data_IF_331660834131
#
_entry.id   IF_331660834131
#
_cell.length_a   1.000
_cell.length_b   1.000
_cell.length_c   1.000
_cell.angle_alpha   90.00
_cell.angle_beta   90.00
_cell.angle_gamma   90.00
#
_symmetry.space_group_name_H-M   'P 1'
#
loop_
_entity.id
_entity.type
_entity.pdbx_description
1 polymer ?
#
# COMPACT_ATOMS: atom_id res chain seq x y z
N UNK A 1 -0.80 -2.82 -13.26
CA UNK A 1 -2.10 -3.29 -13.91
C UNK A 1 -2.95 -4.50 -13.08
N UNK A 2 -4.19 -5.12 -13.06
CA UNK A 2 -5.20 -6.16 -12.25
C UNK A 2 -5.18 -6.73 -12.89
N UNK A 3 -5.10 -8.44 -12.67
CA UNK A 3 -5.78 -9.10 -13.00
C UNK A 3 -7.18 -9.86 -12.67
N UNK A 4 -8.00 -9.44 -13.48
CA UNK A 4 -8.77 -9.15 -12.97
C UNK A 4 -10.06 -10.44 -13.61
N UNK A 5 -9.25 -11.50 -14.57
CA UNK A 5 -9.70 -12.72 -15.06
C UNK A 5 -9.09 -13.86 -14.58
N UNK A 6 -7.58 -13.64 -13.57
CA UNK A 6 -6.43 -14.06 -13.25
C UNK A 6 -5.50 -14.73 -14.67
N UNK A 7 -5.30 -13.98 -15.12
CA UNK A 7 -4.68 -14.45 -16.66
C UNK A 7 -4.38 -13.47 -17.60
N UNK A 8 -5.37 -12.30 -17.35
CA UNK A 8 -4.51 -11.64 -18.48
C UNK A 8 -4.74 -9.86 -17.93
N UNK A 9 -3.75 -9.31 -18.06
CA UNK A 9 -3.99 -7.50 -17.14
C UNK A 9 -4.58 -6.84 -17.83
N UNK A 10 -5.49 -6.35 -16.76
CA UNK A 10 -6.46 -5.41 -17.33
C UNK A 10 -5.71 -3.76 -16.95
N UNK A 11 -6.71 -2.90 -17.68
CA UNK A 11 -6.26 -1.34 -17.18
C UNK A 11 -8.18 -1.09 -16.78
N UNK A 12 -7.57 -0.55 -15.13
CA UNK A 12 -8.11 -0.10 -14.19
C UNK A 12 -7.99 1.54 -14.21
N UNK A 13 -9.06 2.44 -14.41
CA UNK A 13 -8.90 3.78 -14.17
C UNK A 13 -9.74 3.76 -13.17
N UNK A 14 -9.16 4.77 -12.14
CA UNK A 14 -10.62 5.40 -10.65
C UNK A 14 -10.52 7.15 -11.21
N UNK A 15 -11.66 7.63 -10.46
CA UNK A 15 -11.85 8.99 -10.48
C UNK A 15 -12.66 8.80 -9.41
N UNK A 16 -12.17 10.62 -8.40
CA UNK A 16 -12.71 10.85 -7.38
C UNK A 16 -12.04 9.91 -5.89
N UNK A 17 -11.84 10.58 -4.55
CA UNK A 17 -10.81 10.58 -3.54
C UNK A 17 -11.90 11.10 -2.84
N UNK A 18 -12.66 11.90 -2.23
CA UNK A 18 -13.38 12.36 -1.00
C UNK A 18 -14.31 11.96 -1.01
N UNK A 19 -15.45 11.82 -1.90
CA UNK A 19 -16.88 11.57 -1.84
C UNK A 19 -17.18 10.77 -2.86
N UNK A 20 -17.48 11.14 -3.97
CA UNK A 20 -17.80 10.06 -5.45
C UNK A 20 -17.11 8.94 -5.95
N UNK A 21 -16.83 8.35 -5.79
CA UNK A 21 -16.11 7.29 -7.07
C UNK A 21 -16.49 6.81 -8.25
N UNK A 22 -15.93 7.01 -9.31
CA UNK A 22 -16.32 6.13 -10.51
C UNK A 22 -15.18 5.20 -11.08
N UNK A 23 -15.19 4.09 -11.07
CA UNK A 23 -14.77 3.22 -11.78
C UNK A 23 -14.56 2.52 -12.97
N UNK A 24 -13.72 2.37 -13.91
CA UNK A 24 -13.80 1.46 -15.41
C UNK A 24 -12.68 0.47 -15.10
N UNK A 25 -13.10 -0.40 -15.50
CA UNK A 25 -12.24 -1.37 -15.72
C UNK A 25 -12.10 -1.83 -17.74
N UNK A 26 -11.31 -2.09 -17.88
CA UNK A 26 -11.12 -2.50 -19.40
C UNK A 26 -10.59 -4.07 -19.90
N UNK A 27 -10.77 -4.75 -20.01
CA UNK A 27 -10.17 -6.04 -20.80
C UNK A 27 -9.42 -5.44 -22.14
N UNK A 28 -8.44 -6.34 -22.19
CA UNK A 28 -7.62 -5.52 -23.63
C UNK A 28 -7.30 -7.00 -24.68
N UNK A 29 -7.74 -7.30 -25.85
CA UNK A 29 -7.92 -8.34 -26.52
C UNK A 29 -6.15 -8.39 -27.10
N UNK A 30 -5.72 -9.27 -26.68
CA UNK A 30 -3.98 -9.82 -26.97
C UNK A 30 -4.13 -9.82 -28.56
N UNK A 31 -5.31 -9.79 -29.33
CA UNK A 31 -4.86 -9.89 -31.26
C UNK A 31 -4.85 -8.46 -31.70
N UNK A 32 -5.84 -8.14 -31.19
CA UNK A 32 -6.24 -6.46 -31.82
C UNK A 32 -5.98 -5.47 -31.43
N UNK A 33 -5.93 -5.76 -29.80
CA UNK A 33 -4.88 -4.32 -29.09
C UNK A 33 -6.11 -3.57 -28.64
N UNK A 34 -7.82 -3.88 -28.88
CA UNK A 34 -9.10 -3.50 -29.00
C UNK A 34 -9.17 -3.23 -27.19
N UNK A 35 -9.63 -2.26 -26.23
CA UNK A 35 -10.67 -1.93 -25.23
C UNK A 35 -12.09 -2.61 -25.18
N UNK A 36 -12.19 -3.62 -24.34
CA UNK A 36 -13.67 -3.97 -24.01
C UNK A 36 -13.84 -3.40 -22.69
N UNK A 37 -14.97 -2.77 -22.70
CA UNK A 37 -14.91 -2.52 -21.12
C UNK A 37 -15.52 -3.90 -19.96
N UNK A 38 -14.77 -4.15 -19.22
CA UNK A 38 -15.28 -5.02 -18.44
C UNK A 38 -16.65 -5.03 -17.31
N UNK A 39 -16.18 -4.13 -16.83
CA UNK A 39 -17.38 -3.26 -15.76
C UNK A 39 -17.05 -2.04 -15.65
N UNK A 40 -18.29 -1.69 -15.23
CA UNK A 40 -18.33 0.73 -14.54
C UNK A 40 -18.89 0.04 -13.11
N UNK A 41 -18.30 0.59 -12.06
CA UNK A 41 -18.59 1.14 -10.45
C UNK A 41 -18.72 2.85 -10.65
N UNK A 42 -19.84 2.47 -9.66
CA UNK A 42 -19.82 4.16 -9.12
C UNK A 42 -20.86 4.15 -7.56
N UNK A 43 -20.49 5.21 -6.76
CA UNK A 43 -21.28 5.19 -5.16
C UNK A 43 -21.48 6.66 -5.14
N UNK A 44 -22.50 6.96 -6.20
CA UNK A 44 -22.77 8.14 -6.44
C UNK A 44 -24.03 8.77 -5.21
N UNK A 45 -24.57 7.74 -4.69
CA UNK A 45 -25.39 7.94 -3.52
C UNK A 45 -24.73 8.39 -1.93
N UNK A 46 -24.66 9.64 -1.47
CA UNK A 46 -24.33 9.98 -0.33
C UNK A 46 -25.33 8.95 0.61
N UNK A 47 -24.46 8.79 1.83
CA UNK A 47 -25.00 7.49 2.68
C UNK A 47 -25.07 6.05 2.29
N UNK A 48 -24.74 5.62 1.07
CA UNK A 48 -23.88 4.23 1.03
C UNK A 48 -22.66 4.11 1.25
N UNK A 49 -22.83 3.21 2.18
CA UNK A 49 -21.38 2.23 2.84
C UNK A 49 -20.35 2.87 1.75
N UNK A 50 -20.32 2.79 0.51
CA UNK A 50 -19.40 3.21 -0.20
C UNK A 50 -18.94 4.66 -0.40
N UNK A 51 -19.87 5.26 0.16
CA UNK A 51 -19.61 7.00 -0.16
C UNK A 51 -18.49 7.23 0.30
N UNK A 52 -17.45 8.09 0.21
CA UNK A 52 -16.32 9.01 1.07
C UNK A 52 -15.35 7.95 1.51
N UNK A 53 -14.82 6.44 1.01
CA UNK A 53 -14.12 5.22 1.20
C UNK A 53 -13.10 5.48 0.58
N UNK A 54 -12.46 6.55 -0.42
CA UNK A 54 -11.72 6.48 -1.20
C UNK A 54 -10.43 7.02 -0.73
N UNK A 55 -8.76 7.17 -0.88
CA UNK A 55 -7.75 7.12 -0.51
C UNK A 55 -7.19 7.95 -2.06
N UNK A 56 -6.00 8.56 -1.59
CA UNK A 56 -5.10 8.90 -2.91
C UNK A 56 -4.43 8.40 -3.80
N UNK A 57 -4.27 6.93 -3.21
CA UNK A 57 -3.90 5.79 -3.82
C UNK A 57 -4.59 4.26 -3.86
N UNK A 58 -4.11 3.38 -4.81
CA UNK A 58 -5.22 2.01 -4.65
C UNK A 58 -3.86 1.17 -4.76
N UNK A 59 -4.19 -0.12 -4.26
CA UNK A 59 -3.71 -1.23 -4.27
C UNK A 59 -4.03 -2.30 -5.04
N UNK A 60 -3.55 -3.28 -5.69
CA UNK A 60 -4.16 -4.46 -6.25
C UNK A 60 -3.86 -5.79 -5.89
N UNK A 61 -4.65 -6.69 -5.89
CA UNK A 61 -4.33 -7.82 -4.70
C UNK A 61 -5.22 -8.90 -5.09
N UNK A 62 -4.93 -10.02 -4.67
CA UNK A 62 -5.91 -10.94 -4.54
C UNK A 62 -6.07 -11.54 -3.20
N UNK A 63 -6.94 -10.74 -3.22
CA UNK A 63 -7.36 -10.75 -1.33
C UNK A 63 -8.50 -11.74 -0.65
N UNK A 64 -8.88 -12.39 -1.98
CA UNK A 64 -9.85 -13.40 -1.16
C UNK A 64 -9.25 -14.87 -2.13
N UNK A 65 -8.35 -14.55 -2.33
CA UNK A 65 -7.64 -16.20 -2.81
C UNK A 65 -8.43 -16.81 -3.87
N UNK A 66 -8.91 -16.11 -4.63
CA UNK A 66 -9.88 -16.75 -5.95
C UNK A 66 -9.06 -16.61 -7.20
N UNK A 67 -7.29 -15.88 -6.76
CA UNK A 67 -6.99 -16.66 -8.09
C UNK A 67 -6.94 -15.16 -9.10
N UNK A 68 -7.58 -14.19 -9.01
CA UNK A 68 -8.05 -12.83 -9.54
C UNK A 68 -7.50 -12.01 -8.38
N UNK A 69 -7.32 -10.29 -9.08
CA UNK A 69 -7.21 -9.61 -8.14
C UNK A 69 -8.51 -8.51 -8.03
N UNK A 70 -8.20 -7.80 -6.70
CA UNK A 70 -9.25 -7.06 -6.29
C UNK A 70 -8.65 -5.17 -6.80
N UNK A 71 -9.46 -4.35 -6.35
CA UNK A 71 -9.08 -3.37 -6.39
C UNK A 71 -9.19 -2.35 -5.07
N UNK A 72 -8.42 -2.57 -4.03
CA UNK A 72 -8.15 -2.11 -2.56
C UNK A 72 -8.18 -0.25 -2.73
N UNK A 73 -8.82 0.48 -2.39
CA UNK A 73 -8.90 1.87 -2.61
C UNK A 73 -9.32 2.57 -1.24
N UNK A 74 -8.48 2.23 -0.66
CA UNK A 74 -8.85 3.12 1.23
C UNK A 74 -9.70 2.09 1.78
N UNK A 75 -10.36 2.60 1.81
CA UNK A 75 -11.69 1.92 3.28
C UNK A 75 -12.08 1.19 2.41
N UNK A 76 -11.88 0.42 1.15
CA UNK A 76 -13.00 -0.15 0.44
C UNK A 76 -12.58 -1.08 -0.34
N UNK A 77 -13.07 -2.13 -0.64
CA UNK A 77 -12.73 -3.37 -1.65
C UNK A 77 -13.59 -3.50 -2.48
N UNK A 78 -12.78 -3.18 -4.01
CA UNK A 78 -13.98 -3.77 -5.31
C UNK A 78 -13.53 -4.91 -5.58
N UNK A 79 -14.42 -5.77 -5.84
CA UNK A 79 -14.23 -7.29 -6.21
C UNK A 79 -13.88 -7.79 -7.89
N UNK A 80 -13.03 -8.13 -8.46
CA UNK A 80 -12.90 -8.35 -9.71
C UNK A 80 -13.62 -8.27 -10.58
N UNK A 81 -15.09 -8.58 -10.08
CA UNK A 81 -16.22 -8.44 -11.03
C UNK A 81 -17.09 -7.35 -10.81
N UNK A 82 -16.57 -6.15 -10.45
CA UNK A 82 -16.78 -4.60 -10.52
C UNK A 82 -17.89 -4.65 -9.44
N UNK A 83 -18.00 -5.69 -8.21
CA UNK A 83 -19.04 -5.37 -7.11
C UNK A 83 -17.87 -4.63 -5.88
N UNK A 84 -18.90 -4.28 -4.78
CA UNK A 84 -17.93 -4.01 -3.43
C UNK A 84 -18.10 -4.86 -2.47
N UNK A 85 -16.89 -5.52 -2.10
CA UNK A 85 -16.37 -6.67 -1.85
C UNK A 85 -16.61 -6.57 -0.13
N UNK A 86 -15.68 -5.44 0.07
CA UNK A 86 -16.08 -4.87 1.75
C UNK A 86 -15.99 -3.60 2.19
N UNK A 87 -16.04 -2.98 3.10
CA UNK A 87 -15.57 -1.61 3.77
C UNK A 87 -15.48 -1.55 5.03
N UNK A 88 -15.14 -0.57 5.60
CA UNK A 88 -14.30 -0.15 6.92
C UNK A 88 -15.49 0.87 7.58
N UNK A 89 -15.78 1.92 6.58
CA UNK A 89 -16.55 2.84 6.92
C UNK A 89 -16.25 3.84 7.64
N UNK A 90 -14.47 3.61 7.35
CA UNK A 90 -13.95 4.67 8.19
C UNK A 90 -13.49 6.15 7.47
N UNK A 91 -13.86 6.05 6.60
CA UNK A 91 -14.52 7.53 5.27
C UNK A 91 -12.58 7.26 4.61
N UNK A 92 -12.64 8.65 4.20
CA UNK A 92 -11.07 9.10 3.39
C UNK A 92 -9.87 9.07 4.75
N UNK A 93 -9.04 8.53 3.86
CA UNK A 93 -7.84 8.49 3.97
C UNK A 93 -6.16 8.89 3.34
N UNK A 94 -5.12 8.92 3.54
CA UNK A 94 -3.57 9.01 2.98
C UNK A 94 -2.60 7.72 2.76
N UNK A 95 -2.67 6.93 3.46
CA UNK A 95 -2.09 6.12 3.15
C UNK A 95 -2.45 4.68 3.23
N UNK A 96 -2.18 3.65 2.77
CA UNK A 96 -2.30 2.23 3.07
C UNK A 96 -1.27 1.01 2.35
N UNK A 97 -1.30 0.11 3.72
CA UNK A 97 -0.40 -0.91 2.76
C UNK A 97 -1.14 -2.11 3.30
N UNK A 98 -0.30 -3.25 2.79
CA UNK A 98 -1.36 -4.91 2.38
C UNK A 98 0.01 -5.53 2.22
N UNK A 99 -0.41 -6.53 3.17
CA UNK A 99 0.68 -7.84 3.04
C UNK A 99 0.51 -8.78 4.06
N UNK A 100 0.88 -9.79 4.14
CA UNK A 100 0.79 -11.20 4.94
C UNK A 100 1.84 -10.71 6.28
N UNK A 101 1.32 -9.58 6.60
CA UNK A 101 1.59 -9.17 8.00
C UNK A 101 1.34 -9.93 9.65
N UNK A 102 0.26 -10.65 9.61
CA UNK A 102 0.67 -11.97 10.73
C UNK A 102 0.59 -13.24 10.40
N UNK A 103 1.61 -14.18 10.18
CA UNK A 103 2.01 -15.50 9.59
C UNK A 103 0.98 -16.43 10.10
N UNK A 104 0.47 -16.39 11.35
CA UNK A 104 -1.03 -17.08 11.77
C UNK A 104 -2.08 -17.15 11.12
N UNK A 105 -2.01 -15.71 10.71
CA UNK A 105 -3.73 -15.92 10.10
C UNK A 105 -3.51 -15.92 8.34
N UNK A 106 -4.47 -16.89 8.13
CA UNK A 106 -4.22 -17.47 6.62
C UNK A 106 -5.12 -15.70 5.81
N UNK A 107 -4.09 -15.38 4.96
CA UNK A 107 -4.63 -13.95 4.15
C UNK A 107 -3.80 -12.75 4.26
N UNK A 108 -4.37 -11.76 3.74
CA UNK A 108 -3.46 -10.91 3.76
C UNK A 108 -4.31 -9.23 4.94
N UNK A 109 -3.39 -8.94 5.12
CA UNK A 109 -4.02 -7.70 5.92
C UNK A 109 -3.56 -6.45 5.61
N UNK A 110 -4.14 -5.16 6.14
CA UNK A 110 -4.02 -3.93 5.95
C UNK A 110 -3.47 -3.26 6.91
N UNK A 111 -2.44 -2.32 7.16
CA UNK A 111 -2.57 -1.19 7.69
C UNK A 111 -2.52 0.18 6.71
N UNK A 112 -3.44 1.08 7.40
CA UNK A 112 -4.03 2.02 7.27
C UNK A 112 -4.49 3.63 8.05
N UNK A 113 -4.17 4.58 7.95
CA UNK A 113 -4.79 5.75 8.47
C UNK A 113 -6.03 6.61 7.55
N UNK A 114 -6.51 7.47 8.37
CA UNK A 114 -7.76 7.99 8.07
C UNK A 114 -7.34 9.31 8.24
N UNK A 115 -8.13 10.31 7.48
CA UNK A 115 -8.28 11.53 7.52
C UNK A 115 -9.89 11.79 8.43
N UNK A 116 -10.88 11.16 7.90
CA UNK A 116 -12.37 11.30 8.31
C UNK A 116 -12.22 9.63 9.19
N UNK A 117 -12.78 10.39 10.45
CA UNK A 117 -12.43 9.97 11.65
C UNK A 117 -10.82 9.42 11.79
N UNK A 118 -10.73 9.91 12.31
CA UNK A 118 -9.22 9.81 12.56
C UNK A 118 -8.56 9.17 12.93
N UNK A 119 -7.81 8.29 12.66
CA UNK A 119 -7.16 7.26 13.40
C UNK A 119 -6.16 6.62 12.43
N UNK A 120 -5.66 5.29 12.92
CA UNK A 120 -4.95 4.04 12.09
C UNK A 120 -5.45 3.15 12.34
N UNK A 121 -5.34 1.99 11.44
CA UNK A 121 -5.96 0.89 11.72
C UNK A 121 -5.45 -0.39 11.07
N UNK A 122 -5.12 -1.36 11.53
CA UNK A 122 -4.92 -2.90 11.20
C UNK A 122 -5.77 -4.02 11.23
N UNK A 123 -6.13 -4.74 9.74
CA UNK A 123 -7.30 -4.55 9.10
C UNK A 123 -7.42 -6.42 8.58
N UNK A 124 -8.04 -7.10 8.38
CA UNK A 124 -8.56 -8.21 7.22
C UNK A 124 -8.71 -7.48 5.68
N UNK A 125 -7.53 -7.56 4.90
CA UNK A 125 -8.11 -7.08 3.70
C UNK A 125 -9.51 -7.21 3.01
N UNK A 126 -9.80 -8.88 2.92
CA UNK A 126 -10.63 -9.41 2.08
C UNK A 126 -12.34 -9.15 2.88
N UNK A 127 -12.39 -8.78 4.48
CA UNK A 127 -13.61 -8.62 4.98
C UNK A 127 -13.59 -7.27 5.62
N UNK A 128 -12.67 -6.40 5.39
CA UNK A 128 -12.54 -4.99 6.32
C UNK A 128 -12.66 -5.33 7.88
N UNK A 129 -12.65 -6.69 8.55
CA UNK A 129 -12.82 -7.14 9.83
C UNK A 129 -11.76 -6.42 10.36
N UNK A 130 -11.80 -4.70 11.52
CA UNK A 130 -10.54 -4.58 12.13
C UNK A 130 -9.91 -5.26 13.13
N UNK A 131 -8.90 -5.66 13.58
CA UNK A 131 -8.42 -6.21 14.66
C UNK A 131 -7.46 -5.09 15.53
N UNK A 132 -7.08 -4.33 15.64
CA UNK A 132 -7.04 -2.74 15.80
C UNK A 132 -6.98 -1.71 15.37
N UNK A 133 -7.54 -0.56 16.32
CA UNK A 133 -7.67 0.66 15.72
C UNK A 133 -7.12 1.30 16.88
N UNK A 134 -6.44 2.69 16.65
CA UNK A 134 -5.97 3.80 17.32
C UNK A 134 -6.85 5.09 16.56
N UNK A 135 -7.94 5.59 17.58
CA UNK A 135 -8.28 6.75 16.99
C UNK A 135 -7.57 8.13 17.60
N UNK A 136 -7.65 9.34 16.57
CA UNK A 136 -7.10 10.44 16.96
C UNK A 136 -8.01 11.56 17.01
N UNK A 137 -7.46 12.90 17.36
CA UNK A 137 -8.39 13.57 17.07
C UNK A 137 -7.48 14.70 15.56
N UNK A 138 -6.89 14.46 15.34
CA UNK A 138 -6.04 14.95 13.77
C UNK A 138 -5.44 13.94 13.15
N UNK A 139 -5.92 14.30 11.41
CA UNK A 139 -5.22 13.51 9.95
C UNK A 139 -4.26 12.77 10.69
N UNK A 140 -4.04 11.28 11.09
CA UNK A 140 -2.60 10.78 10.63
C UNK A 140 -1.70 10.83 9.59
N UNK A 141 -2.28 11.07 8.33
CA UNK A 141 -1.61 11.46 7.24
C UNK A 141 -0.93 10.25 6.81
N UNK A 142 -0.22 9.84 7.16
CA UNK A 142 0.91 8.48 6.88
C UNK A 142 1.05 7.36 8.52
N UNK A 143 1.06 6.23 7.36
CA UNK A 143 1.54 5.05 7.99
C UNK A 143 2.07 3.67 7.56
N UNK A 144 3.16 3.06 8.05
CA UNK A 144 3.80 2.31 7.43
C UNK A 144 3.69 0.62 8.01
N UNK A 145 3.68 -0.24 7.68
CA UNK A 145 3.36 -1.78 8.09
C UNK A 145 4.31 -2.77 7.48
N UNK A 146 5.01 -3.30 7.81
CA UNK A 146 6.49 -4.04 7.07
C UNK A 146 7.14 -4.89 8.11
N UNK A 147 7.64 -6.34 8.11
CA UNK A 147 8.98 -7.55 8.88
C UNK A 147 9.81 -6.56 9.03
N UNK A 148 10.21 -5.62 9.58
CA UNK A 148 11.23 -4.89 9.96
C UNK A 148 12.74 -5.01 11.35
N UNK A 149 11.43 -5.73 11.87
CA UNK A 149 12.65 -6.38 13.29
C UNK A 149 12.23 -7.92 13.01
N UNK A 150 13.75 -8.57 13.56
CA UNK A 150 13.70 -10.21 13.05
C UNK A 150 13.52 -11.15 14.64
N UNK A 151 13.81 -10.06 16.15
CA UNK A 151 12.93 -10.58 17.22
C UNK A 151 11.33 -10.23 17.36
N UNK A 152 10.70 -9.43 16.62
CA UNK A 152 9.46 -8.94 16.72
C UNK A 152 8.51 -10.18 15.53
N UNK A 153 7.80 -11.16 16.25
CA UNK A 153 6.93 -11.92 14.80
C UNK A 153 6.03 -11.18 14.25
N UNK A 154 5.90 -11.35 12.91
CA UNK A 154 5.21 -10.73 11.76
C UNK A 154 5.36 -9.48 11.75
N UNK A 155 4.62 -8.45 11.30
CA UNK A 155 4.95 -6.97 10.53
C UNK A 155 4.36 -6.03 12.10
N UNK A 156 5.27 -4.77 12.02
CA UNK A 156 5.26 -3.75 13.08
C UNK A 156 5.21 -2.97 12.13
N UNK A 157 3.99 -2.32 12.51
CA UNK A 157 2.64 -1.49 12.09
C UNK A 157 2.80 0.00 12.91
N UNK A 158 2.90 1.45 12.46
CA UNK A 158 3.05 2.36 12.79
C UNK A 158 2.18 3.67 12.10
N UNK A 159 2.54 5.00 12.73
CA UNK A 159 1.97 5.92 12.33
C UNK A 159 2.37 6.97 12.51
N UNK A 160 2.39 8.44 11.85
CA UNK A 160 2.32 9.36 12.70
C UNK A 160 1.79 9.88 14.43
N UNK A 161 0.87 9.19 14.50
CA UNK A 161 0.06 9.58 15.80
C UNK A 161 0.36 8.32 16.68
N UNK A 162 0.81 7.59 16.39
CA UNK A 162 0.57 6.17 16.89
C UNK A 162 1.90 5.82 17.00
N UNK A 163 2.37 4.64 17.99
CA UNK A 163 4.11 4.12 18.77
C UNK A 163 3.66 2.58 17.48
N UNK A 164 5.00 2.13 17.28
CA UNK A 164 4.74 0.54 17.03
C UNK A 164 3.80 -0.41 17.28
N UNK A 165 2.99 -0.78 16.75
CA UNK A 165 2.35 -2.31 17.09
C UNK A 165 2.81 -3.63 16.62
N UNK A 166 2.20 -4.46 17.04
CA UNK A 166 2.80 -5.82 16.63
C UNK A 166 1.10 -6.10 16.14
N UNK A 167 1.81 -7.07 14.73
CA UNK A 167 0.56 -6.97 14.08
C UNK A 167 -0.16 -8.52 14.23
N UNK A 168 0.50 -9.30 15.21
CA UNK A 168 0.52 -10.44 15.94
C UNK A 168 -0.11 -10.63 17.16
N UNK A 169 0.15 -9.51 17.78
CA UNK A 169 -0.43 -9.57 19.41
C UNK A 169 -1.38 -8.32 19.04
N UNK A 170 -1.36 -7.25 18.39
CA UNK A 170 -2.31 -6.32 18.28
C UNK A 170 -2.08 -4.89 19.65
N UNK A 171 -0.79 -5.47 20.19
CA UNK A 171 -0.22 -4.44 21.05
C UNK A 171 0.96 -3.47 20.82
N UNK A 172 1.35 -2.92 21.87
CA UNK A 172 1.86 -1.90 21.38
C UNK A 172 3.32 -2.45 21.58
N UNK A 173 4.72 -2.23 20.70
CA UNK A 173 6.19 -2.72 21.21
C UNK A 173 7.05 -1.34 21.15
N UNK A 174 8.18 -1.55 21.37
CA UNK A 174 8.88 -0.95 21.74
C UNK A 174 10.12 -0.98 21.30
N UNK A 175 10.46 -1.26 20.06
CA UNK A 175 11.54 -1.63 18.93
C UNK A 175 12.76 -0.23 18.97
N UNK A 176 14.06 -0.67 18.65
CA UNK A 176 14.60 0.60 18.25
C UNK A 176 14.49 1.40 17.03
N UNK A 177 13.66 2.21 17.28
CA UNK A 177 13.42 3.03 15.73
C UNK A 177 13.96 4.09 14.97
N UNK A 178 15.24 3.72 15.16
CA UNK A 178 16.27 4.54 14.59
C UNK A 178 16.24 4.10 12.76
N UNK A 179 15.99 4.78 11.79
CA UNK A 179 15.74 4.56 10.63
C UNK A 179 14.65 4.19 10.64
N UNK A 180 13.52 4.16 11.44
CA UNK A 180 12.49 3.52 11.24
C UNK A 180 11.44 5.23 9.84
N UNK A 181 10.80 4.75 9.37
CA UNK A 181 10.52 5.80 8.00
C UNK A 181 8.82 5.45 7.84
N UNK A 182 7.69 6.33 7.05
CA UNK A 182 6.31 6.27 7.09
C UNK A 182 5.91 6.23 5.16
N UNK A 183 6.98 6.52 4.65
CA UNK A 183 6.05 6.19 2.98
C UNK A 183 6.19 5.27 2.76
N UNK A 184 7.79 4.53 2.23
CA UNK A 184 7.37 3.07 1.61
C UNK A 184 8.15 1.70 2.11
N UNK A 185 8.20 0.76 1.96
CA UNK A 185 8.74 0.18 2.57
C UNK A 185 9.40 -1.00 1.23
N UNK A 186 10.61 -1.42 1.84
CA UNK A 186 11.06 -2.26 0.33
C UNK A 186 12.23 -2.89 0.84
N UNK A 187 12.31 -4.02 0.34
CA UNK A 187 13.33 -5.36 0.14
C UNK A 187 14.50 -4.73 -0.43
N UNK A 188 15.70 -4.04 0.22
CA UNK A 188 16.71 -3.29 -0.24
C UNK A 188 18.16 -4.08 0.36
N UNK A 189 18.79 -4.94 1.05
CA UNK A 189 19.78 -5.95 1.58
C UNK A 189 19.60 -7.20 1.30
N UNK A 190 20.33 -7.98 1.73
CA UNK A 190 19.91 -9.62 1.26
C UNK A 190 19.66 -10.67 2.65
N UNK A 191 19.02 -9.88 3.43
CA UNK A 191 18.17 -10.73 5.00
C UNK A 191 16.52 -10.28 4.56
N UNK A 192 15.96 -11.03 5.31
CA UNK A 192 14.21 -10.97 5.07
C UNK A 192 13.65 -9.85 5.48
N UNK A 193 14.36 -9.14 6.18
CA UNK A 193 13.39 -7.64 6.97
C UNK A 193 13.47 -6.69 5.98
N UNK A 194 12.53 -6.01 6.01
CA UNK A 194 12.23 -4.97 5.11
C UNK A 194 12.80 -3.93 5.98
N UNK A 195 13.16 -3.16 4.38
CA UNK A 195 13.92 -1.78 4.53
C UNK A 195 12.60 -0.44 4.82
N UNK A 196 13.25 0.89 5.24
CA UNK A 196 12.09 1.97 4.64
C UNK A 196 12.85 2.51 3.93
N UNK A 197 11.41 3.16 3.06
CA UNK A 197 12.38 4.35 1.96
C UNK A 197 11.83 5.34 1.89
N UNK A 198 12.35 6.34 1.79
CA UNK A 198 11.93 7.75 1.66
C UNK A 198 12.69 8.81 1.27
N UNK A 199 12.34 9.47 0.22
CA UNK A 199 12.84 10.13 -0.53
C UNK A 199 13.75 10.02 -1.13
N UNK A 200 15.26 9.89 -1.25
CA UNK A 200 16.24 9.34 -1.65
C UNK A 200 17.17 8.40 -0.63
N UNK A 201 16.87 7.64 0.42
CA UNK A 201 17.23 7.01 1.47
C UNK A 201 16.54 5.68 1.46
N UNK A 202 17.13 4.89 1.70
CA UNK A 202 16.82 3.78 2.54
C UNK A 202 17.29 3.58 4.15
N UNK A 203 16.48 2.94 4.57
CA UNK A 203 17.17 2.85 5.92
C UNK A 203 16.94 1.74 6.48
N UNK A 204 16.78 1.36 7.20
CA UNK A 204 17.34 -0.20 8.05
C UNK A 204 16.76 -0.25 9.42
N UNK A 205 15.23 -0.12 9.93
CA UNK A 205 14.98 -0.25 11.40
C UNK A 205 16.03 -0.34 12.55
N UNK A 206 16.29 -0.12 13.16
CA UNK A 206 17.13 -0.24 14.56
C UNK A 206 18.42 0.17 13.84
N UNK A 207 19.22 0.25 12.62
CA UNK A 207 20.36 0.88 12.42
C UNK A 207 20.64 2.63 11.78
N UNK A 208 19.59 2.74 11.21
CA UNK A 208 19.80 4.03 10.78
C UNK A 208 19.54 4.08 8.64
N UNK A 209 20.37 5.19 8.19
CA UNK A 209 20.44 4.88 6.69
C UNK A 209 21.32 3.97 5.95
N UNK A 210 21.05 3.38 5.25
CA UNK A 210 22.11 2.03 4.54
C UNK A 210 22.86 2.54 3.57
N UNK A 211 22.03 3.29 2.57
CA UNK A 211 22.18 3.46 1.65
C UNK A 211 20.95 5.36 1.10
N UNK A 212 21.93 6.20 0.45
CA UNK A 212 21.73 7.46 -0.21
C UNK A 212 21.46 7.34 -1.52
N UNK A 213 20.34 7.35 -2.39
CA UNK A 213 20.45 7.46 -4.10
C UNK A 213 20.68 8.83 -4.58
N UNK A 214 22.19 8.74 -4.79
CA UNK A 214 23.01 10.15 -5.02
C UNK A 214 22.46 10.57 -6.64
N UNK A 215 21.90 12.10 -6.45
CA UNK A 215 21.32 12.59 -7.66
C UNK A 215 20.43 12.56 -7.91
N UNK A 216 19.64 11.67 -7.11
CA UNK A 216 17.63 10.93 -7.31
C UNK A 216 17.02 12.09 -6.88
N UNK A 217 15.81 12.42 -7.15
CA UNK A 217 15.05 13.44 -6.92
C UNK A 217 13.40 12.99 -6.74
N UNK A 218 12.83 12.62 -5.56
CA UNK A 218 11.64 11.94 -5.20
C UNK A 218 10.64 13.22 -5.99
N UNK A 219 8.99 12.46 -5.92
CA UNK A 219 8.04 13.12 -6.60
C UNK A 219 7.38 13.51 -5.59
N UNK A 220 6.63 14.59 -5.97
CA UNK A 220 5.22 14.81 -5.01
C UNK A 220 5.18 15.46 -3.71
N UNK A 221 6.08 16.33 -3.43
CA UNK A 221 6.85 16.87 -2.67
C UNK A 221 6.59 15.75 -0.82
N UNK A 222 6.09 16.25 -0.12
CA UNK A 222 6.36 15.87 1.21
C UNK A 222 5.86 13.63 1.51
N UNK A 223 4.97 13.52 0.29
CA UNK A 223 4.76 11.93 -0.14
C UNK A 223 6.28 11.08 -0.60
N UNK A 224 7.38 11.87 -1.18
CA UNK A 224 8.61 11.85 -1.51
C UNK A 224 8.44 10.01 -2.21
N UNK A 225 7.18 10.35 -3.56
CA UNK A 225 7.20 9.18 -4.50
C UNK A 225 7.85 8.86 -5.22
N UNK A 226 8.59 7.85 -5.70
CA UNK A 226 9.70 7.37 -6.25
C UNK A 226 9.00 7.11 -7.75
N UNK A 227 9.25 7.82 -9.20
CA UNK A 227 8.75 6.78 -10.27
C UNK A 227 8.43 5.83 -10.46
N UNK A 228 9.07 4.46 -9.74
CA UNK A 228 8.48 3.45 -9.41
C UNK A 228 9.61 2.67 -8.17
N UNK A 229 8.93 1.30 -7.51
CA UNK A 229 9.76 0.85 -6.93
C UNK A 229 9.02 -0.55 -7.39
N UNK A 230 10.16 -1.60 -7.24
CA UNK A 230 9.42 -2.85 -7.43
C UNK A 230 10.72 -3.98 -8.41
N UNK A 231 10.85 -5.41 -8.08
CA UNK A 231 11.61 -5.97 -8.49
C UNK A 231 11.42 -5.93 -9.92
N UNK A 232 12.82 -5.24 -10.49
CA UNK A 232 12.95 -5.26 -12.19
C UNK A 232 14.01 -5.94 -12.98
N UNK A 233 14.43 -6.75 -12.00
CA UNK A 233 15.68 -7.37 -12.16
C UNK A 233 15.65 -8.80 -12.17
N UNK A 234 14.48 -9.13 -11.35
CA UNK A 234 14.27 -10.54 -10.95
C UNK A 234 14.96 -11.38 -10.08
N UNK A 235 15.27 -10.40 -9.06
CA UNK A 235 16.09 -11.12 -7.98
C UNK A 235 15.88 -11.28 -6.61
N UNK A 236 14.30 -11.07 -6.37
CA UNK A 236 13.36 -10.63 -5.65
C UNK A 236 13.37 -9.21 -4.09
N UNK A 237 15.28 -8.26 -4.69
CA UNK A 237 15.29 -7.61 -4.14
C UNK A 237 14.41 -6.39 -5.15
N UNK A 238 14.26 -5.21 -4.39
CA UNK A 238 13.54 -4.53 -5.40
C UNK A 238 14.58 -3.36 -5.68
N UNK A 239 14.30 -3.03 -6.61
CA UNK A 239 15.14 -1.44 -7.73
C UNK A 239 13.42 -0.26 -7.15
N UNK A 240 14.78 0.86 -7.11
CA UNK A 240 14.25 2.59 -7.09
C UNK A 240 14.27 2.88 -8.30
N UNK A 241 13.30 3.70 -8.81
CA UNK A 241 13.74 4.29 -10.39
C UNK A 241 13.28 5.69 -9.98
N UNK A 242 14.14 6.50 -10.42
CA UNK A 242 14.51 8.04 -9.76
C UNK A 242 14.46 8.78 -10.77
N UNK A 243 13.89 9.95 -10.73
CA UNK A 243 14.43 11.15 -11.99
C UNK A 243 15.80 11.84 -11.60
N UNK A 244 16.66 12.16 -12.07
CA UNK A 244 17.62 12.72 -12.15
C UNK A 244 17.98 14.36 -12.50
N UNK A 245 16.80 15.23 -12.66
CA UNK A 245 16.64 16.04 -13.46
C UNK A 245 15.18 16.01 -13.95
N UNK A 246 15.07 17.09 -14.77
CA UNK A 246 13.74 17.39 -15.84
C UNK A 246 13.49 16.16 -16.66
N UNK A 247 14.95 15.10 -17.49
CA UNK A 247 14.83 14.50 -18.46
C UNK A 247 15.23 13.23 -18.60
N UNK A 248 15.26 12.55 -17.17
CA UNK A 248 16.27 11.37 -17.15
C UNK A 248 15.78 10.75 -15.70
N UNK A 249 15.80 9.64 -16.08
CA UNK A 249 15.69 8.75 -14.62
C UNK A 249 17.18 7.44 -14.64
N UNK A 250 16.98 7.39 -13.87
CA UNK A 250 17.76 6.04 -13.32
C UNK A 250 17.24 5.34 -12.16
N UNK A 251 17.70 3.72 -12.54
CA UNK A 251 17.71 2.73 -12.07
C UNK A 251 18.37 2.51 -10.96
N UNK A 252 18.48 2.37 -9.54
CA UNK A 252 18.84 2.23 -8.33
C UNK A 252 18.83 1.06 -7.89
N UNK A 253 20.10 0.23 -7.47
CA UNK A 253 19.80 -1.22 -7.26
C UNK A 253 20.76 -1.61 -6.20
N UNK A 254 20.79 -2.48 -5.26
CA UNK A 254 21.43 -2.55 -4.49
C UNK A 254 22.83 -3.92 -5.01
N UNK A 255 24.16 -3.77 -4.70
CA UNK A 255 24.85 -4.84 -4.80
C UNK A 255 25.02 -5.47 -3.63
N UNK A 256 24.82 -4.98 -2.25
CA UNK A 256 24.50 -5.89 -1.26
C UNK A 256 24.12 -7.66 -1.35
N UNK A 257 24.92 -8.28 -0.90
CA UNK A 257 24.41 -10.21 -1.27
C UNK A 257 23.84 -10.54 -0.57
#
# INVERSE_FOLDING_TARGET
APYLDGKHPSIFLGRGIYTRHKFIAYDVDPKTHDLKVRWKWTNNQPGSPWYGQGYHNYIVADVDWDGRDEIVWGSMVIDDNGKGLSTTGLGHGDAQHIGDFNPYIHGQEMFACNEDNPSNNYRDATTSKIYYRKTDTNDDGRCLAGNFYNDIPGAVGHSAHDTPISTVTNEHVSPNTNGLSMNFRIYWDGDLQEECFNNTEVTKPGQGTIATLTGAYSNNSTKATPCFQGDVFGDWREEVIERTGSNNIRIYTTTTP
#
